data_IF_530349736628
#
_entry.id   IF_530349736628
#
_cell.length_a   1.000
_cell.length_b   1.000
_cell.length_c   1.000
_cell.angle_alpha   90.00
_cell.angle_beta   90.00
_cell.angle_gamma   90.00
#
_symmetry.space_group_name_H-M   'P 1'
#
loop_
_entity.id
_entity.type
_entity.pdbx_description
1 polymer ?
#
# COMPACT_ATOMS: atom_id res chain seq x y z
N UNK A 1 -70.36 23.39 6.92
CA UNK A 1 -69.35 22.81 8.19
C UNK A 1 -68.85 22.11 8.16
N UNK A 2 -67.74 21.80 8.05
CA UNK A 2 -66.33 22.33 8.76
C UNK A 2 -65.33 21.91 8.71
N UNK A 3 -63.80 21.90 8.22
CA UNK A 3 -62.50 21.72 8.59
C UNK A 3 -62.04 20.21 8.14
N UNK A 4 -60.88 20.34 7.28
CA UNK A 4 -59.73 20.17 6.97
C UNK A 4 -58.83 19.49 8.36
N UNK A 5 -58.22 18.50 7.68
CA UNK A 5 -57.30 18.02 8.34
C UNK A 5 -56.42 17.47 6.54
N UNK A 6 -55.21 18.39 6.12
CA UNK A 6 -54.22 18.17 5.49
C UNK A 6 -52.86 17.17 5.79
N UNK A 7 -52.75 16.22 4.95
CA UNK A 7 -51.72 15.39 5.12
C UNK A 7 -50.95 14.92 3.77
N UNK A 8 -50.23 16.50 3.60
CA UNK A 8 -49.32 16.16 1.95
C UNK A 8 -48.15 15.52 2.59
N UNK A 9 -48.49 13.63 2.40
CA UNK A 9 -47.24 13.07 2.14
C UNK A 9 -46.64 13.28 0.63
N UNK A 10 -46.19 14.11 0.38
CA UNK A 10 -44.56 14.53 -0.29
C UNK A 10 -43.52 13.59 -0.87
N UNK A 11 -43.98 12.21 -0.73
CA UNK A 11 -42.91 11.12 -1.02
C UNK A 11 -42.04 11.70 -2.34
N UNK A 12 -40.94 12.62 -2.05
CA UNK A 12 -40.31 13.29 -2.85
C UNK A 12 -38.63 11.58 -2.43
N UNK A 13 -38.93 10.95 -3.15
CA UNK A 13 -38.03 9.98 -3.90
C UNK A 13 -36.73 10.88 -4.42
N UNK A 14 -36.18 11.54 -3.40
CA UNK A 14 -34.77 11.74 -4.10
C UNK A 14 -34.05 11.17 -4.66
N UNK A 15 -34.16 10.98 -6.05
CA UNK A 15 -33.01 10.09 -6.55
C UNK A 15 -31.57 10.46 -6.59
N UNK A 16 -30.78 9.69 -5.36
CA UNK A 16 -29.73 10.27 -5.32
C UNK A 16 -28.49 10.14 -6.50
N UNK A 17 -28.09 11.40 -7.70
CA UNK A 17 -27.42 10.83 -8.64
C UNK A 17 -26.12 10.97 -7.45
N UNK A 18 -25.30 9.98 -7.26
CA UNK A 18 -24.20 9.49 -7.19
C UNK A 18 -23.35 9.94 -8.90
N UNK A 19 -23.08 11.23 -8.52
CA UNK A 19 -22.30 11.86 -9.27
C UNK A 19 -20.81 11.04 -8.96
N UNK A 20 -20.37 9.75 -9.68
CA UNK A 20 -19.35 8.81 -9.56
C UNK A 20 -18.06 10.54 -10.21
N UNK A 21 -17.89 10.92 -9.77
CA UNK A 21 -16.55 11.87 -10.33
C UNK A 21 -15.40 11.25 -10.81
N UNK A 22 -15.44 10.40 -12.09
CA UNK A 22 -14.42 9.66 -12.84
C UNK A 22 -12.84 10.74 -12.72
N UNK A 23 -12.58 11.25 -11.43
CA UNK A 23 -11.02 11.98 -11.71
C UNK A 23 -10.23 11.22 -12.60
N UNK A 24 -10.37 11.81 -13.87
CA UNK A 24 -9.14 11.41 -14.61
C UNK A 24 -8.18 11.64 -14.17
N UNK A 25 -7.10 10.39 -13.97
CA UNK A 25 -5.95 10.46 -13.45
C UNK A 25 -4.93 11.13 -14.59
N UNK A 26 -4.44 12.35 -13.88
CA UNK A 26 -2.86 12.71 -14.49
C UNK A 26 -2.13 11.87 -14.49
N UNK A 27 -1.04 11.85 -16.01
CA UNK A 27 -0.35 10.95 -15.63
C UNK A 27 1.03 11.32 -14.78
N UNK A 28 1.15 12.61 -13.66
CA UNK A 28 1.63 13.69 -12.87
C UNK A 28 1.24 13.05 -11.67
N UNK A 29 -0.08 12.47 -11.54
CA UNK A 29 -0.48 11.82 -9.93
C UNK A 29 0.12 10.71 -10.13
N UNK A 30 0.88 9.75 -10.78
CA UNK A 30 1.50 8.53 -10.58
C UNK A 30 2.89 8.66 -10.18
N UNK A 31 3.33 10.00 -10.61
CA UNK A 31 5.18 10.39 -10.45
C UNK A 31 5.64 10.39 -9.28
N UNK A 32 6.86 9.18 -9.39
CA UNK A 32 7.50 9.32 -8.19
C UNK A 32 8.87 10.16 -8.48
N UNK A 33 8.63 11.06 -6.70
CA UNK A 33 10.10 12.50 -6.38
C UNK A 33 10.70 11.68 -5.52
N UNK A 34 12.15 12.06 -5.67
CA UNK A 34 13.08 11.50 -4.66
C UNK A 34 14.62 11.11 -5.62
N UNK A 35 15.19 10.31 -4.73
CA UNK A 35 16.37 10.05 -5.03
C UNK A 35 16.09 8.13 -5.80
N UNK A 36 17.00 8.16 -6.80
CA UNK A 36 16.16 7.01 -7.64
C UNK A 36 17.16 5.72 -7.45
N UNK A 37 16.47 4.68 -7.33
CA UNK A 37 17.34 3.39 -7.32
C UNK A 37 16.83 2.44 -9.11
N UNK A 38 17.52 1.69 -9.15
CA UNK A 38 17.70 0.86 -10.09
C UNK A 38 17.65 -0.46 -9.81
N UNK A 39 17.17 -1.45 -10.64
CA UNK A 39 17.27 -2.91 -10.80
C UNK A 39 17.03 -3.59 -9.55
N UNK A 40 16.10 -2.93 -8.53
CA UNK A 40 15.36 -3.42 -7.13
C UNK A 40 15.09 -4.77 -7.42
N UNK A 41 15.28 -5.56 -6.43
CA UNK A 41 14.54 -6.51 -6.25
C UNK A 41 13.07 -6.53 -5.81
N UNK A 42 11.78 -6.70 -6.23
CA UNK A 42 10.49 -6.32 -5.52
C UNK A 42 10.13 -8.29 -5.56
N UNK A 43 9.77 -8.69 -4.17
CA UNK A 43 9.06 -9.42 -3.95
C UNK A 43 7.80 -9.30 -3.05
N UNK A 44 7.11 -10.25 -2.97
CA UNK A 44 5.67 -10.00 -1.52
C UNK A 44 6.00 -10.88 -0.55
N UNK A 45 5.13 -10.54 0.69
CA UNK A 45 5.31 -11.60 1.70
C UNK A 45 3.47 -11.35 2.40
N UNK A 46 3.00 -11.98 2.77
CA UNK A 46 1.59 -12.04 3.99
C UNK A 46 1.99 -12.03 5.48
N UNK A 47 1.34 -11.67 5.84
CA UNK A 47 1.39 -12.00 7.86
C UNK A 47 0.04 -13.33 8.00
N UNK A 48 1.41 -13.68 8.84
CA UNK A 48 0.99 -15.14 9.19
C UNK A 48 0.20 -14.69 11.13
N UNK A 49 -0.98 -15.06 10.72
CA UNK A 49 -1.78 -14.43 12.71
C UNK A 49 -1.83 -15.43 13.25
N UNK A 50 -1.55 -16.52 12.67
CA UNK A 50 -1.96 -17.57 13.64
C UNK A 50 -0.59 -18.17 14.19
N UNK A 51 0.67 -17.67 13.76
CA UNK A 51 2.35 -18.18 14.36
C UNK A 51 2.15 -17.41 14.92
N UNK A 52 3.41 -18.40 16.32
CA UNK A 52 3.42 -18.08 17.24
C UNK A 52 4.38 -16.85 17.33
N UNK A 53 4.64 -16.67 16.54
CA UNK A 53 6.05 -15.44 16.35
C UNK A 53 5.44 -14.32 15.70
N UNK A 54 5.91 -13.26 16.66
CA UNK A 54 4.86 -11.88 16.92
C UNK A 54 5.54 -11.11 15.25
N UNK A 55 6.60 -11.18 14.63
CA UNK A 55 7.45 -10.56 13.76
C UNK A 55 6.46 -11.55 12.49
N UNK A 56 5.63 -12.76 12.01
CA UNK A 56 5.17 -13.06 11.33
C UNK A 56 3.71 -11.72 10.75
N UNK A 57 3.78 -11.22 11.90
CA UNK A 57 2.90 -9.98 11.91
C UNK A 57 2.14 -8.60 12.11
N UNK A 58 3.59 -8.62 12.97
CA UNK A 58 3.78 -7.41 13.47
C UNK A 58 5.12 -6.32 12.53
N UNK A 59 5.37 -5.38 12.65
CA UNK A 59 6.49 -4.58 11.84
C UNK A 59 7.71 -4.06 13.35
N UNK A 60 8.73 -4.29 12.92
CA UNK A 60 10.02 -4.03 14.07
C UNK A 60 9.65 -3.07 14.95
N UNK A 61 8.22 -2.77 14.89
CA UNK A 61 7.72 -1.67 16.05
C UNK A 61 6.48 -2.37 16.94
N UNK A 62 6.07 -3.37 16.59
CA UNK A 62 5.37 -4.48 17.07
C UNK A 62 3.59 -3.28 16.61
N UNK A 63 4.00 -3.30 15.12
CA UNK A 63 2.81 -2.33 15.15
C UNK A 63 2.66 -3.26 13.92
N UNK A 64 0.69 -3.19 13.37
CA UNK A 64 0.64 -4.06 12.47
C UNK A 64 0.67 -3.99 10.86
N UNK A 65 1.63 -5.22 10.43
CA UNK A 65 1.80 -4.50 8.86
C UNK A 65 0.14 -3.94 8.35
N UNK A 66 0.55 -3.17 7.62
CA UNK A 66 -0.34 -2.73 6.45
C UNK A 66 -0.30 -3.59 4.96
N UNK A 67 -1.21 -4.40 4.69
CA UNK A 67 -1.39 -4.58 3.01
C UNK A 67 -1.70 -3.74 2.08
N UNK A 68 -1.15 -4.06 0.76
CA UNK A 68 -1.17 -4.14 -0.39
C UNK A 68 -2.81 -3.51 -0.61
N UNK A 69 -3.54 -4.37 -0.30
CA UNK A 69 -5.23 -4.99 -0.53
C UNK A 69 -6.19 -4.07 0.59
N UNK A 70 -5.31 -4.26 1.84
CA UNK A 70 -6.25 -3.25 3.00
C UNK A 70 -5.64 -1.48 2.34
N UNK A 71 -4.83 -1.22 1.65
CA UNK A 71 -4.66 0.09 1.17
C UNK A 71 -5.66 0.54 -0.48
N UNK A 72 -5.69 -0.72 -0.76
CA UNK A 72 -6.72 -0.24 -2.36
C UNK A 72 -8.24 -0.59 -1.82
N UNK A 73 -8.69 -0.82 -0.96
CA UNK A 73 -9.53 -1.04 -0.18
C UNK A 73 -9.98 0.12 0.51
N UNK A 74 -8.86 1.10 0.71
CA UNK A 74 -9.12 2.41 1.43
C UNK A 74 -9.18 1.96 2.84
N UNK A 75 -8.65 0.82 3.39
CA UNK A 75 -8.68 0.59 5.12
C UNK A 75 -7.35 0.90 5.97
N UNK A 76 -6.45 1.33 4.93
CA UNK A 76 -4.88 2.16 5.35
C UNK A 76 -4.47 3.01 4.62
N UNK A 77 -3.61 3.78 5.22
CA UNK A 77 -2.74 5.40 4.65
C UNK A 77 -2.00 5.05 4.04
N UNK A 78 -1.13 3.70 4.16
CA UNK A 78 -0.17 3.34 3.85
C UNK A 78 0.19 1.68 3.22
N UNK A 79 0.98 0.77 2.76
CA UNK A 79 1.72 -0.10 2.60
C UNK A 79 3.12 -0.79 3.55
N UNK A 80 3.11 -1.78 4.19
CA UNK A 80 4.28 -2.04 5.08
C UNK A 80 5.14 -2.47 3.82
N UNK A 81 6.12 -2.01 3.90
CA UNK A 81 7.46 -3.03 3.09
C UNK A 81 7.91 -3.47 4.04
N UNK A 82 8.95 -4.44 3.80
CA UNK A 82 10.39 -5.16 4.66
C UNK A 82 11.44 -4.33 3.93
N UNK A 83 12.55 -4.26 4.45
CA UNK A 83 13.93 -4.46 3.70
C UNK A 83 14.71 -4.48 4.60
N UNK A 84 16.09 -4.49 4.74
CA UNK A 84 17.45 -4.51 5.33
C UNK A 84 17.40 -3.72 6.03
N UNK A 85 16.86 -2.95 7.46
CA UNK A 85 16.92 -1.84 8.07
C UNK A 85 18.27 -1.85 9.16
N UNK A 86 18.53 -2.75 9.16
CA UNK A 86 19.81 -3.01 9.69
C UNK A 86 21.34 -2.52 8.95
N UNK A 87 20.99 -2.01 7.38
CA UNK A 87 22.06 -1.62 6.47
C UNK A 87 21.62 0.26 7.07
N UNK A 88 21.16 0.58 7.73
CA UNK A 88 20.60 1.80 8.19
C UNK A 88 19.47 2.76 7.56
N UNK A 89 18.75 1.93 7.24
CA UNK A 89 17.47 2.48 6.27
C UNK A 89 16.62 2.57 7.64
N UNK A 90 16.62 4.27 7.74
CA UNK A 90 15.20 4.60 9.06
C UNK A 90 13.55 4.07 8.29
N UNK A 91 13.77 3.40 9.87
CA UNK A 91 12.12 2.90 10.27
C UNK A 91 10.95 4.13 9.70
N UNK A 92 10.30 3.99 8.60
CA UNK A 92 9.11 4.65 8.32
C UNK A 92 9.55 5.22 6.60
N UNK A 93 11.00 5.09 6.32
CA UNK A 93 11.14 5.60 5.20
C UNK A 93 10.08 5.06 4.00
N UNK A 94 9.84 6.30 3.62
CA UNK A 94 8.98 6.93 2.35
C UNK A 94 9.19 6.25 1.04
N UNK A 95 8.31 5.54 0.36
CA UNK A 95 9.31 4.59 -0.78
C UNK A 95 7.76 4.94 -1.61
N UNK A 96 8.52 5.20 -3.43
CA UNK A 96 7.49 4.63 -4.18
C UNK A 96 8.21 4.05 -5.48
N UNK A 97 7.40 3.55 -5.69
CA UNK A 97 7.67 2.11 -6.98
C UNK A 97 6.35 2.84 -8.56
N UNK A 98 7.53 3.54 -9.16
CA UNK A 98 6.22 3.92 -10.61
C UNK A 98 5.50 2.62 -11.46
N UNK A 99 5.92 1.68 -11.35
CA UNK A 99 5.73 0.24 -12.23
C UNK A 99 4.08 -0.18 -11.45
N UNK A 100 4.55 -0.29 -9.59
CA UNK A 100 3.25 -0.48 -8.65
C UNK A 100 2.20 0.50 -9.10
N UNK A 101 2.71 2.25 -9.12
CA UNK A 101 1.51 3.06 -9.08
C UNK A 101 0.69 3.00 -10.94
N UNK A 102 1.48 2.62 -11.55
CA UNK A 102 1.16 2.01 -13.33
C UNK A 102 -0.27 1.04 -13.29
N UNK A 103 0.76 -0.08 -12.59
CA UNK A 103 -0.54 -0.89 -12.72
C UNK A 103 -2.07 -0.69 -11.87
N UNK A 104 -1.77 -0.28 -10.85
CA UNK A 104 -3.39 0.14 -10.27
C UNK A 104 -3.72 1.82 -9.88
N UNK A 105 -3.03 2.31 -10.99
CA UNK A 105 -3.63 3.77 -11.52
C UNK A 105 -3.66 4.79 -10.56
N UNK A 106 -2.94 4.87 -9.39
CA UNK A 106 -3.27 5.14 -8.07
C UNK A 106 -1.63 5.45 -7.31
N UNK A 107 -1.44 6.03 -6.79
CA UNK A 107 -0.19 6.23 -5.97
C UNK A 107 -0.49 5.59 -4.69
N UNK A 108 0.48 4.39 -4.64
CA UNK A 108 0.78 3.52 -3.08
C UNK A 108 2.05 4.30 -2.60
N UNK A 109 1.15 4.80 -1.61
CA UNK A 109 2.70 5.03 -0.43
C UNK A 109 2.91 3.58 0.08
N UNK A 110 3.94 3.70 0.07
CA UNK A 110 5.01 2.62 0.61
C UNK A 110 5.78 2.77 2.14
N UNK A 111 6.00 2.42 3.11
CA UNK A 111 6.85 2.66 4.28
C UNK A 111 7.50 1.09 4.40
N UNK A 112 8.80 1.33 4.53
CA UNK A 112 9.86 0.35 5.32
C UNK A 112 9.56 0.54 6.57
N UNK A 113 8.94 -0.42 7.28
CA UNK A 113 8.62 -0.48 8.71
C UNK A 113 9.08 -2.02 9.07
N UNK A 114 8.87 -3.32 8.27
CA UNK A 114 9.58 -4.42 8.87
C UNK A 114 10.92 -4.45 7.99
N UNK A 115 11.25 -5.55 8.75
CA UNK A 115 13.14 -5.89 7.99
C UNK A 115 12.62 -7.60 7.82
N UNK A 116 13.66 -7.50 6.54
CA UNK A 116 14.18 -8.33 5.85
C UNK A 116 15.73 -8.77 5.58
N UNK A 117 15.80 -10.21 6.03
CA UNK A 117 17.17 -10.08 5.62
C UNK A 117 17.76 -10.93 4.65
N UNK A 118 18.67 -10.04 4.23
CA UNK A 118 19.12 -10.59 2.39
C UNK A 118 20.83 -10.64 3.00
N UNK A 119 21.21 -11.99 2.37
CA UNK A 119 23.03 -12.52 2.41
C UNK A 119 23.52 -12.00 1.48
N UNK A 120 23.32 -10.87 0.33
CA UNK A 120 24.00 -9.97 -0.19
C UNK A 120 24.11 -8.30 0.19
N UNK A 121 23.52 -7.93 0.99
CA UNK A 121 22.90 -6.56 1.73
C UNK A 121 24.46 -6.01 2.22
N UNK A 122 24.65 -4.96 1.49
CA UNK A 122 25.98 -3.87 1.90
C UNK A 122 25.97 -3.32 3.80
N UNK A 123 26.78 -3.89 4.29
CA UNK A 123 26.33 -4.19 5.77
C UNK A 123 27.22 -2.77 6.88
N UNK A 124 27.42 -1.50 5.60
CA UNK A 124 27.92 -0.32 5.98
C UNK A 124 27.06 0.36 5.03
N UNK A 125 25.82 0.58 4.46
CA UNK A 125 25.31 1.63 3.90
C UNK A 125 23.55 1.34 3.84
N UNK A 126 22.95 1.50 4.07
CA UNK A 126 21.56 1.92 3.58
C UNK A 126 21.23 1.26 1.93
N UNK A 127 21.05 -0.33 2.03
CA UNK A 127 20.81 -0.86 0.86
C UNK A 127 19.28 -1.16 0.52
N UNK A 128 19.14 -0.40 -0.74
CA UNK A 128 17.65 -0.58 -1.74
C UNK A 128 18.12 -1.24 -2.74
N UNK A 129 18.13 -2.48 -2.54
CA UNK A 129 18.54 -3.31 -3.63
C UNK A 129 17.53 -4.24 -3.19
N UNK A 130 16.86 -4.67 -2.33
CA UNK A 130 15.79 -5.60 -2.25
C UNK A 130 14.88 -4.84 -1.46
N UNK A 131 13.25 -5.22 -1.64
CA UNK A 131 12.30 -5.10 -0.92
C UNK A 131 11.05 -5.89 -1.15
N UNK A 132 10.38 -6.34 -0.02
CA UNK A 132 9.40 -7.22 -0.27
C UNK A 132 8.32 -6.29 0.50
N UNK A 133 6.92 -6.27 -0.75
CA UNK A 133 6.25 -6.08 -0.20
C UNK A 133 4.97 -6.34 0.79
N UNK A 134 4.47 -5.89 1.35
CA UNK A 134 3.32 -6.99 2.38
C UNK A 134 1.50 -6.77 1.25
N UNK A 135 1.67 -8.06 1.30
CA UNK A 135 0.25 -8.55 1.02
C UNK A 135 -0.58 -9.36 1.71
N UNK A 136 -2.00 -9.42 1.43
CA UNK A 136 -2.99 -9.37 2.49
C UNK A 136 -2.95 -11.62 2.57
N UNK A 137 -3.01 -12.27 1.38
CA UNK A 137 -3.11 -13.74 1.53
C UNK A 137 -1.37 -14.14 0.70
N UNK A 138 -1.38 -15.39 0.76
CA UNK A 138 -0.50 -16.29 -0.05
C UNK A 138 -0.79 -15.96 -1.72
N UNK A 139 -1.65 -16.27 -1.81
CA UNK A 139 -2.18 -16.05 -3.11
C UNK A 139 -2.11 -14.67 -3.83
N UNK A 140 -2.43 -13.80 -2.93
CA UNK A 140 -1.95 -12.30 -3.31
C UNK A 140 0.08 -12.55 -3.84
N UNK A 141 0.16 -13.31 -2.77
CA UNK A 141 1.70 -13.45 -3.46
C UNK A 141 2.14 -13.47 -4.61
N UNK A 142 1.78 -14.28 -5.66
CA UNK A 142 1.99 -15.18 -7.01
C UNK A 142 1.07 -13.73 -7.87
N UNK A 143 0.59 -12.90 -7.27
CA UNK A 143 0.39 -11.47 -8.88
C UNK A 143 2.07 -10.96 -9.32
N UNK A 144 2.22 -11.17 -10.51
CA UNK A 144 3.30 -10.66 -11.21
C UNK A 144 3.95 -8.96 -11.10
N UNK A 145 2.63 -8.40 -10.32
CA UNK A 145 2.98 -7.36 -10.35
C UNK A 145 3.47 -6.78 -8.92
N UNK A 146 3.54 -7.72 -8.00
CA UNK A 146 4.26 -7.14 -6.92
C UNK A 146 5.39 -8.13 -6.49
N UNK A 147 5.88 -8.60 -8.07
CA UNK A 147 7.23 -9.85 -8.06
C UNK A 147 7.66 -9.16 -9.27
N UNK A 148 9.20 -8.85 -9.25
CA UNK A 148 10.31 -8.79 -10.20
C UNK A 148 11.43 -8.02 -10.03
N UNK A 149 11.99 -6.91 -10.79
CA UNK A 149 13.03 -5.92 -11.33
C UNK A 149 12.00 -4.68 -11.28
N UNK A 150 12.43 -3.49 -10.12
CA UNK A 150 11.73 -2.21 -10.29
C UNK A 150 12.48 -1.20 -9.97
N UNK A 151 11.87 -0.04 -10.05
CA UNK A 151 12.61 1.23 -9.95
C UNK A 151 11.87 1.55 -8.69
N UNK A 152 12.93 2.07 -7.35
CA UNK A 152 12.06 2.47 -6.31
C UNK A 152 12.85 3.90 -6.43
N UNK A 153 11.66 4.49 -6.02
CA UNK A 153 12.12 6.57 -5.36
C UNK A 153 12.42 6.59 -3.86
N UNK A 154 13.08 7.48 -3.05
CA UNK A 154 13.31 7.57 -1.34
C UNK A 154 13.40 9.08 -1.20
#
# INVERSE_FOLDING_TARGET
MEKQILIFSFTIFLVSSISASEKCLSKTDLECTGRVHYNVTLTAYYPVFDSDNESDYLDVKMKKLRTLQDFLDGRTEFVTVSMDLDSGIPYGTKLCIPELNAKFLRQIPLQARDRSHYNDVKTNSPDFSHIDICVRTEEDTYDNSVNGIVTLYV
#
